data_IF_498494826385
#
_entry.id   IF_498494826385
#
_cell.length_a   1.000
_cell.length_b   1.000
_cell.length_c   1.000
_cell.angle_alpha   90.00
_cell.angle_beta   90.00
_cell.angle_gamma   90.00
#
_symmetry.space_group_name_H-M   'P 1'
#
loop_
_entity.id
_entity.type
_entity.pdbx_description
1 polymer ?
#
# COMPACT_ATOMS: atom_id res chain seq x y z
N UNK A 1 29.37 13.87 14.26
CA UNK A 1 29.29 13.86 15.49
C UNK A 1 27.88 13.00 16.30
N UNK A 2 28.65 12.34 16.63
CA UNK A 2 27.76 10.99 17.39
C UNK A 2 28.10 10.93 18.88
N UNK A 3 26.93 10.91 18.94
CA UNK A 3 25.77 11.37 20.59
C UNK A 3 24.81 12.16 20.75
N UNK A 4 23.23 11.61 20.95
CA UNK A 4 23.16 11.41 22.06
C UNK A 4 21.88 9.78 21.85
N UNK A 5 22.01 9.03 22.18
CA UNK A 5 21.38 7.93 22.15
C UNK A 5 20.99 7.67 23.72
N UNK A 6 22.31 7.97 24.54
CA UNK A 6 21.49 7.56 25.94
C UNK A 6 20.60 8.58 26.77
N UNK A 7 21.09 9.36 26.62
CA UNK A 7 19.73 11.28 27.08
C UNK A 7 18.43 10.89 27.06
N UNK A 8 18.28 9.81 25.73
CA UNK A 8 16.41 9.54 25.38
C UNK A 8 15.82 8.82 26.14
N UNK A 9 16.66 7.79 26.35
CA UNK A 9 16.14 6.58 27.67
C UNK A 9 16.08 6.70 29.01
N UNK A 10 16.83 7.79 29.40
CA UNK A 10 16.57 8.33 30.62
C UNK A 10 15.29 9.32 31.30
N UNK A 11 15.01 10.10 29.92
CA UNK A 11 13.66 10.57 30.02
C UNK A 11 12.60 9.98 30.15
N UNK A 12 12.55 8.77 29.11
CA UNK A 12 11.81 7.74 28.83
C UNK A 12 11.32 7.19 30.47
N UNK A 13 11.87 7.01 31.25
CA UNK A 13 12.41 6.54 32.55
C UNK A 13 11.56 7.16 33.68
N UNK A 14 11.82 8.52 33.39
CA UNK A 14 11.07 9.71 34.77
C UNK A 14 9.70 9.96 34.42
N UNK A 15 9.09 9.29 33.51
CA UNK A 15 7.76 9.36 33.23
C UNK A 15 6.54 8.60 34.37
N UNK A 16 7.13 7.85 34.96
CA UNK A 16 6.61 6.42 35.15
C UNK A 16 5.82 6.77 36.26
N UNK A 17 6.64 7.44 37.87
CA UNK A 17 6.67 7.98 39.16
C UNK A 17 6.36 9.41 39.50
N UNK A 18 4.77 9.95 39.39
CA UNK A 18 4.47 11.04 39.64
C UNK A 18 3.07 11.46 39.68
N UNK A 19 2.37 10.39 41.10
CA UNK A 19 0.70 11.06 41.24
C UNK A 19 1.09 12.32 42.08
N UNK A 20 0.22 13.59 41.77
CA UNK A 20 0.26 14.48 42.64
C UNK A 20 -1.15 14.30 43.56
N UNK A 21 -1.26 14.56 44.77
CA UNK A 21 -1.65 14.27 46.02
C UNK A 21 -2.91 16.52 46.25
N UNK A 22 -4.07 16.13 46.21
CA UNK A 22 -4.91 17.23 46.23
C UNK A 22 -4.48 18.06 47.87
N UNK A 23 -4.28 18.81 47.54
CA UNK A 23 -4.73 20.18 49.16
C UNK A 23 -5.56 21.05 49.21
N UNK A 24 -6.56 21.48 49.48
CA UNK A 24 -7.19 22.67 49.58
C UNK A 24 -6.74 23.65 50.11
N UNK A 25 -7.50 24.72 50.22
CA UNK A 25 -7.56 26.00 51.05
C UNK A 25 -6.98 27.24 50.30
N UNK A 26 -7.21 28.33 49.89
CA UNK A 26 -7.94 28.96 50.29
C UNK A 26 -8.30 30.41 49.74
N UNK A 27 -9.56 31.06 50.19
CA UNK A 27 -10.37 31.74 49.73
C UNK A 27 -9.71 33.41 49.23
N UNK A 28 -10.46 33.97 48.37
CA UNK A 28 -10.80 35.58 48.54
C UNK A 28 -11.86 35.61 47.09
N UNK A 29 -12.78 36.53 48.23
CA UNK A 29 -13.71 37.45 47.26
C UNK A 29 -13.69 37.97 45.88
N UNK A 30 -14.56 38.61 45.45
CA UNK A 30 -15.02 39.81 44.83
C UNK A 30 -15.81 39.61 43.93
N UNK A 31 -17.21 39.89 44.38
CA UNK A 31 -18.52 40.33 43.64
C UNK A 31 -18.49 40.46 42.11
N UNK A 32 -19.34 40.62 41.14
CA UNK A 32 -20.32 40.83 40.58
C UNK A 32 -21.44 39.87 39.78
N UNK A 33 -22.30 40.51 39.97
CA UNK A 33 -23.99 40.22 39.36
C UNK A 33 -23.81 40.17 38.22
N UNK A 34 -24.56 39.19 37.24
CA UNK A 34 -25.70 39.51 36.85
C UNK A 34 -26.36 37.78 36.40
N UNK A 35 -27.51 37.62 36.93
CA UNK A 35 -29.05 37.11 36.30
C UNK A 35 -28.81 36.28 35.09
N UNK A 36 -29.88 34.93 35.37
CA UNK A 36 -30.57 34.93 33.72
C UNK A 36 -30.61 33.29 34.45
N UNK A 37 -32.26 32.95 34.52
CA UNK A 37 -32.46 31.91 34.64
C UNK A 37 -32.49 31.13 34.20
N UNK A 38 -32.98 29.48 34.44
CA UNK A 38 -34.20 28.79 33.91
C UNK A 38 -33.79 27.43 34.53
N UNK A 39 -34.75 27.04 34.90
CA UNK A 39 -35.24 25.75 36.05
C UNK A 39 -34.92 24.35 35.39
N UNK A 40 -35.04 23.44 35.91
CA UNK A 40 -35.92 22.23 35.86
C UNK A 40 -34.84 20.90 36.93
N UNK A 41 -35.78 20.63 37.58
CA UNK A 41 -35.69 19.24 38.68
C UNK A 41 -34.57 18.34 39.11
N UNK A 42 -33.89 17.87 39.63
CA UNK A 42 -34.64 16.98 40.62
C UNK A 42 -35.54 15.79 40.49
N UNK A 43 -35.26 14.60 40.51
CA UNK A 43 -34.71 13.94 41.98
C UNK A 43 -34.63 12.90 41.85
N UNK A 44 -33.11 11.90 42.82
CA UNK A 44 -32.43 10.59 42.85
C UNK A 44 -33.31 9.24 43.00
N UNK A 45 -32.84 8.05 43.40
CA UNK A 45 -31.94 6.97 42.93
C UNK A 45 -32.83 5.42 42.91
N UNK A 46 -32.18 4.22 42.16
CA UNK A 46 -32.26 3.31 43.06
C UNK A 46 -31.31 2.13 42.03
N UNK A 47 -30.27 1.54 43.46
CA UNK A 47 -30.35 0.04 43.52
C UNK A 47 -28.93 -0.57 42.18
N UNK A 48 -28.10 -0.48 43.12
CA UNK A 48 -27.04 -1.80 42.62
C UNK A 48 -28.05 -2.64 42.93
N UNK A 49 -27.22 -4.46 42.25
CA UNK A 49 -27.36 -5.80 43.19
C UNK A 49 -25.93 -6.12 42.95
N UNK A 50 -25.21 -6.35 44.43
CA UNK A 50 -24.04 -6.97 44.72
C UNK A 50 -24.27 -8.38 43.76
N UNK A 51 -23.45 -8.39 43.51
CA UNK A 51 -22.94 -10.43 43.19
C UNK A 51 -21.62 -10.74 43.04
N UNK A 52 -20.72 -11.03 44.07
CA UNK A 52 -19.24 -11.67 44.18
C UNK A 52 -19.51 -13.14 43.44
N UNK A 53 -18.84 -13.64 42.78
CA UNK A 53 -18.41 -14.96 42.62
C UNK A 53 -16.81 -15.04 42.44
N UNK A 54 -16.83 -15.95 43.22
CA UNK A 54 -15.15 -16.47 42.92
C UNK A 54 -14.68 -17.46 41.99
N UNK A 55 -13.73 -16.76 41.30
CA UNK A 55 -13.12 -17.61 40.04
C UNK A 55 -12.21 -18.47 41.00
N UNK A 56 -11.89 -19.55 40.49
CA UNK A 56 -11.44 -20.80 41.12
C UNK A 56 -9.86 -20.51 40.06
N UNK A 57 -8.90 -20.45 40.33
CA UNK A 57 -7.42 -20.29 39.37
C UNK A 57 -7.39 -21.51 38.73
N UNK A 58 -7.15 -21.52 37.80
CA UNK A 58 -6.52 -23.05 36.80
C UNK A 58 -5.14 -21.91 36.54
N UNK A 59 -4.55 -23.06 36.84
CA UNK A 59 -3.00 -22.32 36.62
C UNK A 59 -3.09 -23.26 35.00
N UNK A 60 -3.01 -22.42 34.10
CA UNK A 60 -2.44 -22.63 32.85
C UNK A 60 -1.11 -22.54 32.70
N UNK A 61 -0.21 -24.02 32.40
CA UNK A 61 1.14 -23.89 32.15
C UNK A 61 0.93 -23.34 30.75
N UNK A 62 1.50 -22.29 30.59
CA UNK A 62 1.99 -21.56 29.42
C UNK A 62 3.02 -22.16 29.07
N UNK A 63 3.84 -22.81 27.71
CA UNK A 63 4.64 -23.66 27.88
C UNK A 63 5.78 -22.13 26.76
N UNK A 64 5.59 -21.30 27.05
CA UNK A 64 6.03 -20.11 26.23
C UNK A 64 7.45 -19.16 27.23
N UNK A 65 7.67 -19.45 28.29
CA UNK A 65 8.84 -18.89 28.84
C UNK A 65 10.23 -19.22 27.58
N UNK A 66 10.63 -18.26 27.32
CA UNK A 66 11.58 -17.92 26.30
C UNK A 66 11.72 -17.73 25.16
N UNK A 67 10.32 -17.64 24.43
CA UNK A 67 10.08 -17.44 22.79
C UNK A 67 10.00 -16.11 22.81
N UNK A 68 11.33 -15.79 21.59
CA UNK A 68 11.60 -14.37 21.70
C UNK A 68 10.27 -13.98 20.32
N UNK A 69 9.98 -12.47 20.39
CA UNK A 69 8.63 -12.24 19.16
C UNK A 69 9.58 -12.82 17.98
N UNK A 70 10.58 -12.98 17.53
CA UNK A 70 11.41 -13.73 16.62
C UNK A 70 10.77 -14.93 16.27
N UNK A 71 10.78 -15.70 17.44
CA UNK A 71 10.73 -17.63 17.16
C UNK A 71 8.92 -17.55 17.01
N UNK A 72 8.19 -16.86 17.30
CA UNK A 72 6.65 -16.31 17.48
C UNK A 72 6.33 -16.11 15.85
N UNK A 73 6.73 -14.93 15.55
CA UNK A 73 7.09 -14.40 14.19
C UNK A 73 7.32 -15.71 12.89
N UNK A 74 8.43 -16.16 13.53
CA UNK A 74 8.78 -17.54 12.38
C UNK A 74 7.97 -18.43 12.77
N UNK A 75 7.65 -19.15 13.18
CA UNK A 75 6.70 -20.18 13.54
C UNK A 75 5.42 -19.49 13.06
N UNK A 76 4.86 -19.20 12.67
CA UNK A 76 3.44 -18.27 12.46
C UNK A 76 4.12 -18.30 10.89
N UNK A 77 4.62 -17.80 10.48
CA UNK A 77 5.49 -17.49 8.81
C UNK A 77 5.81 -19.21 8.42
N UNK A 78 6.06 -20.05 8.80
CA UNK A 78 6.75 -21.39 8.76
C UNK A 78 5.40 -21.86 9.00
N UNK A 79 4.41 -22.12 9.56
CA UNK A 79 3.26 -23.00 9.30
C UNK A 79 2.71 -22.59 8.44
N UNK A 80 2.25 -21.42 8.28
CA UNK A 80 1.37 -20.21 7.32
C UNK A 80 1.93 -20.82 5.89
N UNK A 81 3.37 -20.88 5.42
CA UNK A 81 3.97 -21.23 4.35
C UNK A 81 3.68 -22.32 4.12
N UNK A 82 3.74 -23.37 4.78
CA UNK A 82 3.48 -24.86 5.18
C UNK A 82 2.26 -24.95 4.46
N UNK A 83 0.98 -24.26 5.70
CA UNK A 83 0.00 -24.45 4.84
C UNK A 83 -0.54 -23.98 3.41
N UNK A 84 0.14 -22.80 2.85
CA UNK A 84 -0.42 -22.20 1.50
C UNK A 84 0.55 -23.58 0.54
N UNK A 85 1.58 -23.84 0.98
CA UNK A 85 2.10 -25.03 0.06
C UNK A 85 1.25 -26.24 -0.20
N UNK A 86 0.85 -26.42 1.25
CA UNK A 86 -0.25 -27.84 1.51
C UNK A 86 -1.45 -27.66 0.12
N UNK A 87 -2.36 -25.98 0.30
CA UNK A 87 -3.51 -25.90 -0.02
C UNK A 87 -3.26 -25.91 -1.63
N UNK A 88 -1.99 -25.37 -2.05
CA UNK A 88 -1.45 -24.89 -3.74
C UNK A 88 -1.49 -26.65 -4.05
N UNK A 89 -0.86 -27.14 -3.67
CA UNK A 89 -0.60 -28.51 -3.71
C UNK A 89 -1.79 -29.46 -4.09
N UNK A 90 -2.54 -29.60 -3.34
CA UNK A 90 -3.90 -30.10 -2.89
C UNK A 90 -4.68 -29.48 -4.02
N UNK A 91 -4.91 -28.85 -4.19
CA UNK A 91 -5.93 -28.26 -4.96
C UNK A 91 -5.38 -27.91 -6.57
N UNK A 92 -4.39 -28.20 -7.03
CA UNK A 92 -3.73 -28.22 -8.15
C UNK A 92 -3.63 -29.64 -8.33
N UNK A 93 -3.56 -30.56 -8.00
CA UNK A 93 -3.71 -32.02 -7.52
C UNK A 93 -4.38 -32.82 -8.09
N UNK A 94 -5.56 -32.05 -6.81
CA UNK A 94 -7.01 -32.75 -7.14
C UNK A 94 -7.53 -32.48 -8.71
N UNK A 95 -7.89 -31.05 -8.77
CA UNK A 95 -8.04 -30.73 -10.13
C UNK A 95 -7.40 -30.98 -11.41
N UNK A 96 -5.85 -31.55 -11.29
CA UNK A 96 -5.93 -32.12 -12.23
C UNK A 96 -6.08 -33.70 -12.56
N UNK A 97 -6.52 -34.63 -11.22
CA UNK A 97 -6.63 -35.57 -11.12
C UNK A 97 -8.19 -35.25 -11.97
N UNK A 98 -9.17 -34.38 -11.22
CA UNK A 98 -10.30 -34.42 -11.81
C UNK A 98 -10.46 -34.18 -13.22
N UNK A 99 -9.95 -33.61 -13.90
CA UNK A 99 -9.94 -32.97 -15.56
C UNK A 99 -9.35 -33.86 -15.70
N UNK A 100 -8.33 -35.06 -15.89
CA UNK A 100 -7.73 -36.09 -16.39
C UNK A 100 -8.54 -37.26 -16.17
N UNK A 101 -9.79 -37.64 -15.51
CA UNK A 101 -10.53 -38.14 -15.33
C UNK A 101 -11.89 -38.10 -15.58
N UNK A 102 -12.60 -36.71 -15.62
CA UNK A 102 -13.56 -36.62 -16.53
C UNK A 102 -12.80 -36.58 -18.13
N UNK A 103 -11.73 -36.23 -18.70
CA UNK A 103 -11.38 -36.27 -19.64
C UNK A 103 -11.20 -37.82 -19.93
N UNK A 104 -10.44 -38.76 -19.20
CA UNK A 104 -10.46 -40.29 -20.04
C UNK A 104 -12.06 -40.93 -19.96
N UNK A 105 -12.76 -40.45 -19.13
CA UNK A 105 -14.25 -41.02 -19.32
C UNK A 105 -14.73 -40.66 -20.31
N UNK A 106 -15.11 -39.64 -20.63
CA UNK A 106 -15.46 -38.88 -22.44
C UNK A 106 -14.77 -39.50 -23.31
N UNK A 107 -13.90 -39.89 -22.99
CA UNK A 107 -13.21 -40.43 -24.42
C UNK A 107 -13.22 -41.64 -24.37
N UNK A 108 -13.41 -42.57 -22.98
CA UNK A 108 -13.39 -44.23 -23.25
C UNK A 108 -15.18 -43.83 -23.76
N UNK A 109 -16.26 -43.05 -23.08
CA UNK A 109 -17.39 -43.08 -23.77
C UNK A 109 -17.58 -42.64 -25.31
N UNK A 110 -16.96 -41.97 -25.88
CA UNK A 110 -16.77 -41.41 -27.17
C UNK A 110 -16.55 -42.93 -28.03
N UNK A 111 -14.96 -43.41 -27.58
CA UNK A 111 -14.69 -44.54 -28.45
C UNK A 111 -15.64 -45.97 -28.22
N UNK A 112 -16.73 -46.10 -27.04
CA UNK A 112 -17.46 -47.38 -26.55
C UNK A 112 -18.54 -46.70 -27.52
N UNK A 113 -19.39 -45.52 -27.71
CA UNK A 113 -20.19 -45.40 -28.53
C UNK A 113 -20.24 -45.37 -29.98
N UNK A 114 -19.02 -44.71 -30.72
CA UNK A 114 -18.48 -45.16 -31.89
C UNK A 114 -18.24 -46.43 -32.28
N UNK A 115 -17.76 -47.34 -31.29
CA UNK A 115 -17.83 -48.71 -31.53
C UNK A 115 -19.07 -49.35 -31.84
N UNK A 116 -19.94 -48.94 -30.32
CA UNK A 116 -21.10 -49.60 -30.88
C UNK A 116 -22.16 -49.36 -31.95
N UNK A 117 -21.85 -48.22 -32.12
CA UNK A 117 -22.52 -47.46 -33.40
C UNK A 117 -21.93 -47.97 -34.90
N UNK A 118 -20.78 -47.99 -34.48
CA UNK A 118 -20.39 -48.53 -36.31
C UNK A 118 -20.45 -49.96 -36.39
N UNK A 119 -20.50 -50.86 -35.17
CA UNK A 119 -20.73 -52.56 -35.30
C UNK A 119 -22.08 -52.68 -35.37
N UNK A 120 -22.83 -51.94 -35.11
CA UNK A 120 -24.12 -52.19 -35.15
C UNK A 120 -24.80 -51.34 -36.79
N UNK A 121 -23.92 -50.41 -36.78
CA UNK A 121 -24.85 -49.96 -38.50
C UNK A 121 -24.02 -51.03 -39.57
N UNK A 122 -22.60 -51.49 -39.65
CA UNK A 122 -22.16 -52.53 -40.10
C UNK A 122 -22.67 -53.56 -40.11
N UNK A 123 -23.25 -54.26 -39.10
CA UNK A 123 -24.06 -55.90 -38.72
C UNK A 123 -24.96 -55.57 -39.29
N UNK A 124 -25.88 -54.08 -39.26
CA UNK A 124 -27.03 -54.79 -39.43
C UNK A 124 -27.46 -54.21 -41.03
N UNK A 125 -26.23 -53.30 -41.82
CA UNK A 125 -26.17 -53.64 -43.32
C UNK A 125 -25.95 -54.62 -43.93
N UNK A 126 -25.12 -54.74 -43.26
CA UNK A 126 -24.39 -56.80 -43.69
C UNK A 126 -25.26 -57.66 -43.78
N UNK A 127 -26.12 -58.07 -42.49
CA UNK A 127 -27.29 -58.02 -42.60
C UNK A 127 -28.31 -58.25 -43.55
N UNK A 128 -28.47 -56.94 -43.59
CA UNK A 128 -29.66 -56.80 -44.97
C UNK A 128 -29.25 -57.12 -46.12
N UNK A 129 -27.63 -56.40 -46.23
CA UNK A 129 -26.60 -57.13 -47.89
C UNK A 129 -27.53 -58.51 -48.40
N UNK A 130 -27.08 -59.52 -46.80
CA UNK A 130 -27.16 -60.64 -47.14
C UNK A 130 -28.05 -61.08 -47.51
N UNK A 131 -29.54 -60.92 -47.15
CA UNK A 131 -31.14 -61.22 -46.82
C UNK A 131 -31.30 -60.49 -48.46
N UNK A 132 -30.87 -59.50 -49.06
CA UNK A 132 -31.14 -58.99 -50.33
C UNK A 132 -30.20 -59.68 -51.46
N UNK A 133 -29.54 -60.23 -50.99
CA UNK A 133 -29.03 -60.87 -51.95
C UNK A 133 -29.43 -62.12 -52.08
N UNK A 134 -29.57 -63.15 -51.45
CA UNK A 134 -30.33 -64.44 -50.56
C UNK A 134 -31.60 -64.45 -51.69
N UNK A 135 -32.05 -63.00 -51.39
CA UNK A 135 -33.58 -63.00 -51.91
C UNK A 135 -33.78 -62.56 -53.42
N UNK A 136 -32.86 -62.34 -53.65
CA UNK A 136 -32.42 -62.22 -55.69
C UNK A 136 -32.33 -63.46 -56.13
N UNK A 137 -31.27 -64.33 -55.35
CA UNK A 137 -30.96 -65.41 -55.93
C UNK A 137 -31.81 -67.15 -56.09
N UNK A 138 -32.82 -66.56 -54.91
CA UNK A 138 -33.85 -68.10 -55.36
C UNK A 138 -35.12 -68.01 -56.14
N UNK A 139 -34.87 -69.11 -57.20
CA UNK A 139 -36.34 -69.35 -58.01
C UNK A 139 -37.54 -69.78 -57.08
N UNK A 140 -38.85 -69.37 -57.36
CA UNK A 140 -39.92 -70.27 -56.87
C UNK A 140 -39.60 -71.53 -56.74
N UNK A 141 -39.73 -72.21 -55.18
CA UNK A 141 -40.45 -73.29 -54.90
C UNK A 141 -39.89 -73.54 -53.01
N UNK A 142 -40.88 -73.17 -51.86
CA UNK A 142 -40.34 -74.00 -50.75
C UNK A 142 -39.23 -73.45 -49.65
N UNK A 143 -39.43 -72.76 -49.19
CA UNK A 143 -39.81 -72.01 -47.65
C UNK A 143 -39.60 -71.21 -46.79
N UNK A 144 -40.77 -70.16 -47.59
CA UNK A 144 -41.20 -68.80 -47.17
C UNK A 144 -41.60 -68.89 -45.51
N UNK A 145 -41.80 -70.27 -44.70
CA UNK A 145 -41.66 -70.98 -43.29
C UNK A 145 -40.13 -70.35 -42.33
N UNK A 146 -39.64 -70.72 -43.28
CA UNK A 146 -38.39 -70.88 -42.51
C UNK A 146 -37.83 -69.20 -42.21
N UNK A 147 -37.45 -68.93 -43.23
CA UNK A 147 -37.45 -67.54 -43.55
C UNK A 147 -37.85 -66.16 -42.23
N UNK A 148 -39.17 -66.41 -42.44
CA UNK A 148 -40.20 -65.49 -41.24
C UNK A 148 -39.83 -65.99 -40.42
N UNK A 149 -39.22 -67.33 -39.63
CA UNK A 149 -39.20 -67.34 -38.12
C UNK A 149 -37.72 -66.96 -38.20
N UNK A 150 -37.10 -66.91 -38.49
CA UNK A 150 -35.42 -66.27 -38.54
C UNK A 150 -35.45 -64.54 -38.73
N UNK A 151 -36.41 -64.25 -39.19
CA UNK A 151 -36.77 -62.38 -39.49
C UNK A 151 -37.54 -62.38 -37.98
N UNK A 152 -37.97 -63.28 -37.64
CA UNK A 152 -38.75 -62.67 -36.36
C UNK A 152 -38.08 -63.24 -34.60
N UNK A 153 -36.92 -63.87 -35.24
CA UNK A 153 -35.99 -64.16 -34.25
C UNK A 153 -34.81 -62.84 -34.60
N UNK A 154 -34.60 -62.66 -35.64
CA UNK A 154 -33.48 -60.98 -35.81
C UNK A 154 -34.46 -60.01 -34.67
N UNK A 155 -35.69 -59.70 -35.16
CA UNK A 155 -36.91 -58.51 -34.66
C UNK A 155 -36.53 -58.54 -33.31
N UNK A 156 -36.50 -59.99 -32.87
CA UNK A 156 -36.41 -60.28 -31.29
C UNK A 156 -35.33 -59.50 -30.35
N UNK A 157 -34.25 -59.96 -31.16
CA UNK A 157 -32.97 -59.44 -30.68
C UNK A 157 -32.87 -58.29 -30.83
N UNK A 158 -33.18 -57.63 -32.00
CA UNK A 158 -32.90 -56.21 -32.03
C UNK A 158 -33.57 -55.38 -31.35
N UNK A 159 -35.25 -55.69 -30.82
CA UNK A 159 -35.84 -55.24 -29.69
C UNK A 159 -35.59 -55.68 -28.53
N UNK A 160 -34.64 -56.59 -27.94
CA UNK A 160 -33.69 -56.97 -26.77
C UNK A 160 -32.27 -56.00 -26.95
N UNK A 161 -31.89 -55.37 -27.95
CA UNK A 161 -30.50 -54.79 -27.72
C UNK A 161 -31.01 -53.48 -27.74
N UNK A 162 -31.89 -53.22 -28.53
CA UNK A 162 -32.82 -52.08 -28.70
C UNK A 162 -33.18 -51.40 -26.54
N UNK A 163 -34.23 -51.95 -25.93
CA UNK A 163 -34.06 -52.30 -24.53
C UNK A 163 -32.52 -52.33 -24.06
N UNK A 164 -31.55 -53.17 -24.28
CA UNK A 164 -30.11 -52.45 -23.26
C UNK A 164 -29.76 -51.54 -23.87
N UNK A 165 -29.63 -50.71 -25.29
CA UNK A 165 -29.34 -49.56 -25.14
C UNK A 165 -29.69 -48.25 -24.30
N UNK A 166 -30.99 -48.83 -24.72
CA UNK A 166 -32.38 -47.77 -23.60
C UNK A 166 -31.67 -47.90 -21.92
N UNK A 167 -31.38 -48.79 -21.35
CA UNK A 167 -30.90 -49.03 -20.02
C UNK A 167 -29.92 -48.41 -20.01
N UNK A 168 -28.85 -48.77 -21.08
CA UNK A 168 -27.30 -47.69 -20.95
C UNK A 168 -27.25 -46.70 -20.86
N UNK A 169 -28.40 -45.97 -21.80
CA UNK A 169 -28.57 -44.42 -21.87
C UNK A 169 -29.12 -43.88 -20.62
N UNK A 170 -29.57 -44.56 -20.31
CA UNK A 170 -30.63 -44.14 -18.68
C UNK A 170 -29.89 -43.94 -18.15
N UNK A 171 -28.37 -45.26 -17.24
CA UNK A 171 -27.38 -45.36 -16.53
C UNK A 171 -27.02 -43.74 -16.71
N UNK A 172 -26.46 -43.70 -17.55
CA UNK A 172 -24.90 -42.89 -18.40
C UNK A 172 -25.85 -41.48 -17.68
N UNK A 173 -27.41 -41.11 -18.13
CA UNK A 173 -27.36 -39.81 -18.06
C UNK A 173 -27.91 -39.77 -16.84
N UNK A 174 -28.05 -40.68 -15.47
CA UNK A 174 -28.04 -40.54 -14.25
C UNK A 174 -26.62 -40.59 -13.57
N UNK A 175 -25.64 -40.81 -13.92
CA UNK A 175 -24.31 -40.36 -13.81
C UNK A 175 -23.97 -38.74 -14.26
N UNK A 176 -24.24 -38.47 -15.20
CA UNK A 176 -24.34 -37.21 -15.86
C UNK A 176 -24.52 -36.50 -14.91
N UNK A 177 -25.89 -36.62 -14.82
CA UNK A 177 -26.74 -35.48 -13.49
C UNK A 177 -25.76 -35.77 -12.29
N UNK A 178 -25.40 -36.82 -11.43
CA UNK A 178 -24.93 -36.77 -10.28
C UNK A 178 -23.50 -36.22 -10.57
N UNK A 179 -22.93 -36.34 -11.54
CA UNK A 179 -21.73 -35.48 -11.79
C UNK A 179 -21.59 -34.02 -12.30
N UNK A 180 -23.00 -33.52 -12.41
CA UNK A 180 -22.81 -32.01 -12.67
C UNK A 180 -23.46 -31.30 -11.49
N UNK A 181 -24.14 -32.12 -10.65
CA UNK A 181 -24.45 -31.78 -9.28
C UNK A 181 -23.61 -31.77 -8.24
N UNK A 182 -22.61 -33.00 -8.02
CA UNK A 182 -20.85 -32.83 -7.51
C UNK A 182 -20.17 -31.19 -7.92
N UNK A 183 -20.09 -31.51 -9.11
CA UNK A 183 -19.26 -30.09 -9.91
C UNK A 183 -20.08 -28.99 -9.32
N UNK A 184 -21.27 -28.80 -9.08
CA UNK A 184 -21.57 -27.42 -8.79
C UNK A 184 -21.63 -27.49 -7.43
N UNK A 185 -21.70 -28.52 -6.70
CA UNK A 185 -21.55 -28.70 -4.88
C UNK A 185 -20.06 -27.90 -4.66
N UNK A 186 -19.07 -28.42 -5.48
CA UNK A 186 -17.25 -28.48 -5.75
C UNK A 186 -17.07 -26.76 -5.89
N UNK A 187 -17.73 -26.61 -6.84
CA UNK A 187 -17.72 -24.91 -7.62
C UNK A 187 -17.91 -23.87 -6.76
N UNK A 188 -19.46 -24.12 -5.71
CA UNK A 188 -20.04 -23.31 -4.61
C UNK A 188 -19.35 -23.24 -3.12
N UNK A 189 -18.46 -24.64 -2.87
CA UNK A 189 -17.15 -24.74 -1.51
C UNK A 189 -16.29 -24.31 -2.50
N UNK A 190 -15.50 -23.96 -3.90
CA UNK A 190 -14.61 -23.16 -3.76
C UNK A 190 -14.90 -21.41 -3.55
N UNK A 191 -16.07 -20.98 -4.11
CA UNK A 191 -16.51 -19.70 -4.29
C UNK A 191 -16.68 -19.22 -2.73
N UNK A 192 -17.62 -19.73 -1.94
CA UNK A 192 -17.54 -19.58 -0.22
C UNK A 192 -16.00 -19.59 0.36
N UNK A 193 -14.95 -20.57 -0.17
CA UNK A 193 -13.67 -20.58 0.49
C UNK A 193 -12.37 -19.04 -0.23
N UNK A 194 -13.43 -18.82 -1.50
CA UNK A 194 -12.14 -17.65 -2.04
C UNK A 194 -12.89 -16.43 -1.28
N UNK A 195 -14.44 -16.17 -1.46
CA UNK A 195 -14.89 -15.26 -0.35
C UNK A 195 -14.22 -15.22 1.03
N UNK A 196 -13.99 -16.76 1.44
CA UNK A 196 -13.66 -16.35 3.25
C UNK A 196 -11.98 -15.99 3.52
N UNK A 197 -11.22 -16.19 2.24
CA UNK A 197 -10.22 -15.94 2.10
C UNK A 197 -10.05 -14.47 2.07
N UNK A 198 -10.64 -13.78 1.21
CA UNK A 198 -10.53 -12.82 0.84
C UNK A 198 -10.98 -11.47 1.99
N UNK A 199 -12.10 -11.70 3.02
CA UNK A 199 -12.52 -11.77 3.97
C UNK A 199 -10.90 -11.50 4.80
N UNK A 200 -10.79 -12.87 5.31
CA UNK A 200 -9.30 -13.01 5.73
C UNK A 200 -8.13 -11.98 5.45
N UNK A 201 -7.86 -11.96 4.10
CA UNK A 201 -7.24 -11.13 3.72
C UNK A 201 -7.19 -9.10 4.12
N UNK A 202 -9.15 -9.14 3.87
CA UNK A 202 -9.37 -7.37 4.22
C UNK A 202 -9.50 -7.69 5.98
N UNK A 203 -9.24 -8.45 6.33
CA UNK A 203 -8.97 -8.43 7.99
C UNK A 203 -8.08 -8.54 8.97
N UNK A 204 -6.92 -9.09 7.96
CA UNK A 204 -5.25 -9.30 8.11
C UNK A 204 -4.58 -8.02 7.63
N UNK A 205 -5.00 -7.17 6.26
CA UNK A 205 -4.69 -6.45 6.08
C UNK A 205 -5.26 -5.10 6.69
N UNK A 206 -5.83 -5.24 7.55
CA UNK A 206 -6.74 -3.82 8.20
C UNK A 206 -7.58 -3.28 7.83
N UNK A 207 -8.68 -3.94 7.15
CA UNK A 207 -9.92 -3.63 6.13
C UNK A 207 -9.80 -2.42 5.46
N UNK A 208 -11.17 -1.53 5.20
CA UNK A 208 -10.93 -0.24 4.92
C UNK A 208 -9.84 0.92 5.71
N UNK A 209 -9.48 0.45 6.58
CA UNK A 209 -8.66 1.30 7.55
C UNK A 209 -7.16 0.89 6.61
N UNK A 210 -6.87 0.26 5.77
CA UNK A 210 -5.15 -0.07 5.72
C UNK A 210 -5.47 -0.24 3.96
N UNK A 211 -6.51 -0.29 3.40
CA UNK A 211 -6.95 0.35 2.00
C UNK A 211 -7.70 1.25 1.92
N UNK A 212 -8.12 1.89 2.38
CA UNK A 212 -7.86 3.58 2.30
C UNK A 212 -7.37 3.98 0.78
N UNK A 213 -8.06 4.53 -0.11
CA UNK A 213 -8.10 4.61 -1.32
C UNK A 213 -6.27 4.73 -1.79
N UNK A 214 -6.20 3.82 -2.52
CA UNK A 214 -4.60 3.29 -3.02
C UNK A 214 -4.09 5.13 -3.97
N UNK A 215 -3.05 5.14 -2.96
CA UNK A 215 -2.53 6.42 -4.00
C UNK A 215 -2.21 5.88 -4.58
N UNK A 216 -2.16 6.18 -6.09
CA UNK A 216 -1.25 6.16 -6.82
C UNK A 216 0.43 6.98 -7.23
N UNK A 217 1.37 6.27 -8.19
CA UNK A 217 2.46 6.80 -7.84
C UNK A 217 1.86 8.15 -9.29
N UNK A 218 1.39 8.43 -9.66
CA UNK A 218 1.05 9.20 -10.58
C UNK A 218 0.19 10.75 -10.08
N UNK A 219 -0.42 10.26 -8.79
CA UNK A 219 -1.14 11.33 -8.35
C UNK A 219 -0.61 11.94 -7.38
N UNK A 220 0.94 10.80 -6.65
CA UNK A 220 1.56 11.60 -5.81
C UNK A 220 2.74 12.87 -6.80
N UNK A 221 3.02 11.94 -7.92
CA UNK A 221 4.10 12.50 -8.88
C UNK A 221 3.28 14.57 -9.01
N UNK A 222 1.69 13.90 -9.25
CA UNK A 222 1.20 15.13 -9.89
C UNK A 222 0.80 16.71 -8.80
N UNK A 223 0.90 15.93 -7.41
CA UNK A 223 0.91 16.72 -6.73
C UNK A 223 2.36 17.30 -6.28
N UNK A 224 3.63 16.67 -6.55
CA UNK A 224 4.53 17.10 -6.47
C UNK A 224 4.83 17.89 -6.94
N UNK A 225 4.99 17.69 -8.84
CA UNK A 225 4.88 18.86 -9.84
C UNK A 225 3.97 20.26 -9.57
N UNK A 226 2.60 20.10 -8.81
CA UNK A 226 2.12 21.05 -8.46
C UNK A 226 3.11 21.74 -7.77
N UNK A 227 3.27 21.41 -6.07
CA UNK A 227 4.55 22.08 -5.45
C UNK A 227 5.69 22.64 -5.79
N UNK A 228 6.27 21.88 -6.72
CA UNK A 228 7.69 22.24 -7.65
C UNK A 228 7.19 23.26 -8.63
N UNK A 229 6.11 23.45 -9.50
CA UNK A 229 5.51 24.80 -9.74
C UNK A 229 5.52 26.13 -9.10
N UNK A 230 4.72 25.87 -7.95
CA UNK A 230 4.30 26.53 -6.79
C UNK A 230 5.49 27.29 -6.14
N UNK A 231 6.48 26.17 -5.80
CA UNK A 231 7.96 27.19 -5.11
C UNK A 231 9.00 28.08 -6.45
N UNK A 232 8.69 27.16 -8.19
CA UNK A 232 9.51 28.30 -8.67
C UNK A 232 8.50 29.48 -9.15
N UNK A 233 7.27 29.64 -8.87
CA UNK A 233 6.14 30.72 -8.96
C UNK A 233 6.79 31.73 -7.85
N UNK A 234 7.12 31.26 -6.83
CA UNK A 234 7.77 31.69 -5.73
C UNK A 234 8.84 32.51 -5.55
N UNK A 235 9.92 31.77 -6.44
CA UNK A 235 11.05 31.82 -5.97
C UNK A 235 11.47 32.89 -7.07
N UNK A 236 10.35 32.92 -8.13
CA UNK A 236 10.88 34.17 -9.31
C UNK A 236 10.23 35.37 -8.50
N UNK A 237 9.50 35.62 -7.66
CA UNK A 237 9.45 36.77 -7.27
C UNK A 237 10.54 37.22 -5.96
N UNK A 238 11.08 36.14 -5.41
CA UNK A 238 12.11 36.48 -4.46
C UNK A 238 13.55 36.71 -5.30
N UNK A 239 13.33 36.13 -6.53
CA UNK A 239 14.91 36.38 -6.87
C UNK A 239 14.81 37.38 -8.00
N UNK A 240 13.99 38.38 -7.95
CA UNK A 240 14.13 39.51 -9.19
C UNK A 240 14.65 40.87 -7.99
N UNK A 241 15.08 40.34 -6.55
CA UNK A 241 15.56 41.77 -5.97
C UNK A 241 16.86 40.94 -4.87
N UNK A 242 17.84 41.45 -5.01
CA UNK A 242 19.15 40.35 -4.05
C UNK A 242 19.10 41.08 -2.94
N UNK A 243 18.74 40.45 -1.63
CA UNK A 243 18.84 41.14 -0.68
C UNK A 243 19.75 42.25 -0.52
N UNK A 244 19.26 43.36 -0.07
CA UNK A 244 20.07 44.42 0.58
C UNK A 244 20.17 44.81 1.73
N UNK A 245 19.41 44.13 2.99
CA UNK A 245 19.51 43.86 3.79
C UNK A 245 20.27 42.87 4.62
N UNK A 246 20.68 42.92 5.85
CA UNK A 246 21.67 41.77 6.57
C UNK A 246 20.78 40.59 6.86
N UNK A 247 20.91 39.06 6.06
CA UNK A 247 20.05 38.22 7.05
C UNK A 247 19.97 37.74 8.13
N UNK A 248 19.15 37.37 8.53
CA UNK A 248 18.78 36.47 9.61
C UNK A 248 20.05 35.27 10.04
N UNK A 249 19.80 34.50 11.37
CA UNK A 249 20.98 33.85 11.43
C UNK A 249 20.70 32.71 10.66
N UNK A 250 18.99 32.28 11.32
CA UNK A 250 18.42 31.43 10.64
C UNK A 250 18.70 31.11 8.84
N UNK A 251 17.93 32.31 8.26
CA UNK A 251 17.78 32.26 6.63
C UNK A 251 19.97 32.05 6.52
N UNK A 252 20.72 32.69 6.63
CA UNK A 252 22.36 32.39 6.38
C UNK A 252 22.48 30.69 6.99
N UNK A 253 22.01 30.58 7.52
CA UNK A 253 22.22 29.10 8.08
C UNK A 253 21.58 27.76 7.10
N UNK A 254 20.45 28.39 6.64
CA UNK A 254 19.87 27.16 5.68
C UNK A 254 20.20 28.24 4.10
N UNK A 255 21.02 28.89 3.72
CA UNK A 255 21.56 28.80 2.01
C UNK A 255 22.98 28.55 3.16
N UNK A 256 23.44 28.54 3.94
CA UNK A 256 24.45 27.64 3.97
C UNK A 256 24.45 26.28 3.62
N UNK A 257 23.48 25.64 3.88
CA UNK A 257 23.45 23.98 3.74
C UNK A 257 23.08 23.88 2.30
N UNK A 258 22.37 24.55 1.96
CA UNK A 258 22.67 24.54 0.28
C UNK A 258 23.70 24.70 -0.52
N UNK A 259 24.31 26.21 -0.18
CA UNK A 259 25.29 26.34 -0.90
C UNK A 259 26.31 27.64 0.09
N UNK A 260 27.54 27.00 0.13
CA UNK A 260 28.58 27.48 1.12
C UNK A 260 28.86 28.67 0.79
N UNK A 261 28.80 29.04 -0.85
CA UNK A 261 29.06 30.20 -1.47
C UNK A 261 27.69 30.68 -2.06
N UNK A 262 26.82 31.09 -1.37
CA UNK A 262 25.82 31.25 -1.60
C UNK A 262 25.65 33.12 -1.83
N UNK A 263 26.46 33.84 -1.27
CA UNK A 263 26.43 35.01 -1.30
C UNK A 263 27.09 35.48 -2.95
N UNK A 264 27.87 34.60 -3.27
CA UNK A 264 27.90 34.58 -4.61
C UNK A 264 27.14 34.21 -5.64
N UNK A 265 25.79 33.25 -5.31
CA UNK A 265 25.03 33.26 -6.09
C UNK A 265 23.55 34.25 -5.93
N UNK A 266 23.81 34.31 -5.00
CA UNK A 266 22.51 35.78 -5.07
C UNK A 266 23.27 36.54 -5.65
N UNK A 267 24.20 37.32 -6.10
CA UNK A 267 24.43 38.24 -6.87
C UNK A 267 24.64 38.04 -8.51
N UNK A 268 24.80 36.74 -8.36
CA UNK A 268 24.31 36.38 -9.90
C UNK A 268 23.02 36.31 -10.82
N UNK A 269 22.35 37.10 -11.50
CA UNK A 269 21.06 36.92 -11.35
C UNK A 269 20.43 35.74 -11.62
N UNK A 270 21.20 34.80 -13.15
CA UNK A 270 21.19 33.55 -13.51
C UNK A 270 20.95 33.00 -12.41
N UNK A 271 21.60 32.76 -11.10
CA UNK A 271 21.82 31.68 -10.12
C UNK A 271 20.41 32.05 -9.10
N UNK A 272 20.86 33.78 -9.31
CA UNK A 272 19.15 33.73 -7.71
C UNK A 272 17.82 32.79 -7.90
N UNK A 273 17.04 32.53 -8.90
CA UNK A 273 16.19 32.03 -9.04
C UNK A 273 16.24 30.38 -8.53
N UNK A 274 17.50 29.76 -9.13
CA UNK A 274 17.55 28.72 -8.94
C UNK A 274 17.84 28.57 -7.35
N UNK A 275 19.05 29.09 -6.48
CA UNK A 275 18.87 29.21 -5.36
C UNK A 275 17.94 29.55 -4.46
N UNK A 276 17.37 30.37 -4.73
CA UNK A 276 15.79 30.74 -4.07
C UNK A 276 14.49 29.69 -4.29
N UNK A 277 14.58 28.62 -5.43
CA UNK A 277 13.97 27.46 -5.26
C UNK A 277 14.67 26.62 -4.36
N UNK A 278 15.95 26.20 -4.09
CA UNK A 278 16.68 25.84 -2.83
C UNK A 278 16.17 25.66 -1.72
N UNK A 279 16.13 27.36 -1.50
CA UNK A 279 16.17 27.65 -0.17
C UNK A 279 14.47 27.51 0.05
N UNK A 280 13.65 27.46 -0.74
CA UNK A 280 12.32 27.31 -0.58
C UNK A 280 11.83 25.36 -0.31
N UNK A 281 12.32 24.76 -1.14
CA UNK A 281 12.51 23.54 -0.99
C UNK A 281 12.89 22.77 0.26
N UNK A 282 14.24 23.98 0.90
CA UNK A 282 14.43 23.82 2.12
C UNK A 282 14.24 23.78 3.48
N UNK A 283 12.87 24.90 3.14
CA UNK A 283 11.99 25.34 4.11
C UNK A 283 10.95 23.89 4.06
N UNK A 284 10.45 23.46 3.23
CA UNK A 284 9.14 22.25 2.49
C UNK A 284 9.80 21.30 3.44
N UNK A 285 11.29 20.92 3.06
CA UNK A 285 11.88 19.54 4.01
C UNK A 285 11.52 19.85 5.48
N UNK A 286 12.73 20.89 6.14
CA UNK A 286 12.47 21.13 7.40
C UNK A 286 11.59 21.36 8.46
N UNK A 287 10.29 22.13 7.59
CA UNK A 287 9.33 22.64 8.14
C UNK A 287 7.73 21.44 7.99
N UNK A 288 8.36 20.98 6.88
CA UNK A 288 6.57 20.04 6.99
C UNK A 288 7.74 18.49 6.66
N UNK A 289 8.70 17.76 5.96
CA UNK A 289 9.21 16.48 5.40
C UNK A 289 9.42 15.68 7.21
N UNK A 290 10.54 16.69 7.41
CA UNK A 290 11.54 16.06 8.56
C UNK A 290 11.25 17.22 9.63
N UNK A 291 9.49 17.68 9.80
CA UNK A 291 9.32 18.48 10.88
C UNK A 291 9.93 18.02 12.15
N UNK A 292 10.44 18.56 12.83
CA UNK A 292 10.76 18.42 14.44
C UNK A 292 9.16 18.98 15.39
N UNK A 293 8.17 19.79 14.56
CA UNK A 293 7.28 19.94 15.37
C UNK A 293 5.88 19.47 14.52
N UNK A 294 4.25 19.05 15.31
CA UNK A 294 3.23 18.70 14.55
C UNK A 294 2.90 19.51 13.49
N UNK A 295 2.97 19.46 12.01
CA UNK A 295 2.32 20.20 10.87
C UNK A 295 0.74 20.00 10.87
N UNK A 296 0.84 18.44 11.17
CA UNK A 296 -0.28 17.89 10.84
C UNK A 296 -0.87 16.72 12.60
N UNK A 297 -1.80 15.87 12.19
CA UNK A 297 -1.99 15.00 12.97
C UNK A 297 -1.77 15.44 14.65
N UNK A 298 -1.52 16.77 15.57
CA UNK A 298 -1.19 17.11 16.59
C UNK A 298 0.12 16.53 16.87
N UNK A 299 0.41 16.56 18.22
CA UNK A 299 1.34 15.40 18.69
C UNK A 299 1.44 14.15 18.25
N UNK A 300 0.81 13.22 17.79
CA UNK A 300 0.93 12.30 16.95
C UNK A 300 1.89 12.03 15.83
N UNK A 301 1.52 12.84 15.17
CA UNK A 301 2.35 12.58 13.74
C UNK A 301 3.75 12.86 13.73
N UNK A 302 4.26 13.58 14.68
CA UNK A 302 5.62 14.04 14.55
C UNK A 302 6.66 12.78 15.36
N UNK A 303 6.00 11.95 16.44
CA UNK A 303 6.44 10.83 16.78
C UNK A 303 6.27 9.60 16.10
N UNK A 304 5.32 9.81 15.21
CA UNK A 304 4.75 8.62 13.87
C UNK A 304 5.70 8.53 13.69
N UNK A 305 6.08 9.77 12.65
CA UNK A 305 7.60 9.78 11.22
C UNK A 305 8.00 9.50 12.22
N UNK A 306 8.61 10.24 13.14
CA UNK A 306 10.70 9.47 14.01
C UNK A 306 10.57 8.24 13.90
N UNK A 307 9.35 7.60 14.83
CA UNK A 307 9.20 6.15 14.86
C UNK A 307 9.59 5.46 13.68
N UNK A 308 9.02 5.80 12.42
CA UNK A 308 8.82 5.30 10.86
C UNK A 308 10.67 6.06 10.45
N UNK A 309 10.83 6.35 10.37
CA UNK A 309 12.53 6.55 10.12
C UNK A 309 13.67 6.10 11.11
N UNK A 310 13.44 5.68 12.33
CA UNK A 310 14.20 5.02 13.24
C UNK A 310 14.03 3.23 12.38
N UNK A 311 12.89 2.78 12.47
CA UNK A 311 12.58 1.96 12.17
C UNK A 311 12.94 1.33 10.77
N UNK A 312 12.72 2.29 9.87
CA UNK A 312 13.54 2.27 8.50
C UNK A 312 14.94 1.88 8.79
N UNK A 313 15.37 2.90 9.31
CA UNK A 313 16.91 2.88 9.28
C UNK A 313 17.51 1.90 9.54
N UNK A 314 17.22 1.36 10.93
CA UNK A 314 17.49 -0.03 11.34
C UNK A 314 17.28 -0.67 10.93
N UNK A 315 15.96 -1.19 10.45
CA UNK A 315 16.05 -2.20 9.40
C UNK A 315 17.06 -2.54 7.96
N UNK A 316 16.80 -1.30 7.51
CA UNK A 316 18.24 -1.37 6.46
C UNK A 316 19.75 -1.38 6.96
N UNK A 317 20.15 -1.26 7.93
CA UNK A 317 21.60 -1.41 8.35
C UNK A 317 21.86 -2.73 8.50
N UNK A 318 21.18 -3.71 8.60
CA UNK A 318 21.73 -5.25 8.82
C UNK A 318 22.08 -5.44 7.32
N UNK A 319 23.35 -5.78 7.48
CA UNK A 319 24.07 -6.82 6.78
C UNK A 319 23.62 -7.80 5.56
N UNK A 320 22.82 -7.87 5.82
CA UNK A 320 21.93 -9.43 5.21
C UNK A 320 20.38 -8.66 4.76
N UNK A 321 20.67 -8.09 3.53
CA UNK A 321 19.23 -7.21 2.51
C UNK A 321 18.01 -8.42 2.38
N UNK A 322 18.26 -9.86 2.05
CA UNK A 322 17.48 -11.27 1.93
C UNK A 322 16.71 -11.25 2.87
N UNK A 323 16.89 -11.29 3.98
CA UNK A 323 15.90 -11.60 5.25
C UNK A 323 14.95 -10.46 6.09
N UNK A 324 15.15 -9.39 5.58
CA UNK A 324 14.22 -8.15 6.16
C UNK A 324 13.14 -7.42 5.37
N UNK A 325 13.12 -8.03 3.81
CA UNK A 325 11.72 -7.62 3.44
C UNK A 325 10.32 -7.72 3.72
N UNK A 326 10.20 -8.90 4.85
CA UNK A 326 8.65 -9.33 5.19
C UNK A 326 8.58 -8.37 6.88
N UNK A 327 9.59 -8.10 7.36
CA UNK A 327 9.77 -6.72 8.08
C UNK A 327 9.68 -5.69 8.22
N UNK A 328 10.30 -4.77 6.75
CA UNK A 328 9.84 -3.85 6.52
C UNK A 328 8.53 -3.46 5.64
N UNK A 329 8.10 -4.43 4.57
CA UNK A 329 6.61 -4.84 4.72
C UNK A 329 5.44 -4.75 5.75
N UNK A 330 5.60 -5.11 6.82
CA UNK A 330 4.63 -5.24 8.06
C UNK A 330 4.89 -3.94 8.80
N UNK A 331 6.03 -3.28 8.56
CA UNK A 331 6.11 -2.21 9.34
C UNK A 331 5.79 -0.59 8.49
N UNK A 332 5.91 -1.01 7.36
CA UNK A 332 5.89 -0.09 6.20
C UNK A 332 3.76 0.21 6.65
N UNK A 333 3.27 -1.05 6.21
CA UNK A 333 1.84 -1.43 6.55
C UNK A 333 1.27 -0.67 7.94
N UNK A 334 2.05 -1.18 8.29
CA UNK A 334 1.72 -0.48 10.48
C UNK A 334 1.89 0.97 10.16
N UNK A 335 2.83 1.39 9.92
CA UNK A 335 2.46 2.90 9.73
C UNK A 335 1.49 3.46 8.50
N UNK A 336 1.02 2.86 7.81
CA UNK A 336 0.11 3.15 6.73
C UNK A 336 -0.90 3.20 7.34
N UNK A 337 -1.43 1.98 8.15
CA UNK A 337 -2.54 1.84 9.01
C UNK A 337 -2.60 3.55 10.01
N UNK A 338 -1.67 3.18 10.50
CA UNK A 338 -1.47 4.17 12.36
C UNK A 338 -1.56 5.62 11.30
N UNK A 339 -1.32 6.10 10.42
CA UNK A 339 -1.56 7.42 9.76
C UNK A 339 -2.82 7.94 9.11
N UNK A 340 -3.53 6.66 8.85
CA UNK A 340 -4.42 6.97 8.03
C UNK A 340 -5.36 7.28 9.66
N UNK A 341 -5.50 6.15 10.33
CA UNK A 341 -6.24 6.97 12.01
C UNK A 341 -5.71 7.99 12.17
N UNK A 342 -4.86 8.42 12.32
CA UNK A 342 -3.97 9.86 12.73
C UNK A 342 -4.83 10.69 11.97
N UNK A 343 -4.64 10.69 10.39
CA UNK A 343 -5.46 11.70 9.96
C UNK A 343 -6.79 11.94 9.96
N UNK A 344 -7.85 10.47 10.33
CA UNK A 344 -8.95 10.72 10.65
C UNK A 344 -9.72 11.21 12.18
N UNK A 345 -8.71 11.05 12.93
CA UNK A 345 -8.60 11.24 14.20
C UNK A 345 -8.56 13.11 14.50
N UNK A 346 -7.34 13.28 14.01
CA UNK A 346 -6.75 14.92 13.78
C UNK A 346 -6.97 15.30 12.44
N UNK A 347 -7.64 16.64 12.68
CA UNK A 347 -7.79 17.39 11.30
C UNK A 347 -6.82 18.28 11.04
N UNK A 348 -6.58 19.26 9.89
CA UNK A 348 -5.31 19.94 9.45
C UNK A 348 -5.57 20.81 10.87
N UNK A 349 -4.66 21.78 11.67
CA UNK A 349 -4.70 22.62 12.37
C UNK A 349 -4.39 23.88 11.51
N UNK A 350 -5.21 24.83 11.62
CA UNK A 350 -4.70 26.16 10.69
C UNK A 350 -3.87 26.90 11.72
N UNK A 351 -3.84 27.11 12.93
CA UNK A 351 -3.12 27.89 13.61
C UNK A 351 -1.68 27.67 13.57
N UNK A 352 -0.97 26.40 13.44
CA UNK A 352 -0.19 25.70 13.31
C UNK A 352 0.21 26.52 12.00
N UNK A 353 -0.29 25.93 11.22
CA UNK A 353 0.16 26.45 9.60
C UNK A 353 -0.14 28.18 9.53
N UNK A 354 -0.73 28.33 9.97
CA UNK A 354 -0.47 30.18 9.97
C UNK A 354 0.66 30.97 10.76
N UNK A 355 0.84 30.06 12.05
CA UNK A 355 2.00 30.80 12.59
C UNK A 355 3.43 30.40 11.80
N UNK A 356 3.43 28.98 11.48
CA UNK A 356 4.18 28.50 10.45
C UNK A 356 4.74 29.32 9.16
N UNK A 357 3.43 29.74 8.53
CA UNK A 357 3.94 30.58 7.57
C UNK A 357 3.70 32.32 7.80
N UNK A 358 3.73 32.57 8.59
CA UNK A 358 3.91 34.10 9.36
C UNK A 358 5.33 34.40 9.66
N UNK A 359 5.62 33.07 10.10
CA UNK A 359 7.49 33.21 10.73
C UNK A 359 8.45 32.97 9.38
N UNK A 360 7.99 32.17 8.85
CA UNK A 360 8.78 32.05 7.30
C UNK A 360 8.74 33.27 6.36
N UNK A 361 7.62 34.10 6.28
CA UNK A 361 7.04 35.02 5.48
C UNK A 361 7.89 36.10 6.30
N UNK A 362 8.26 36.14 7.61
CA UNK A 362 9.27 37.34 8.07
C UNK A 362 10.92 36.86 7.36
N UNK A 363 11.05 35.86 8.04
CA UNK A 363 12.69 35.35 7.05
C UNK A 363 12.61 35.48 5.94
N UNK A 364 11.52 35.18 4.99
CA UNK A 364 11.80 35.90 3.57
C UNK A 364 12.17 37.16 3.08
N UNK A 365 11.27 38.81 4.27
CA UNK A 365 11.60 39.89 3.60
C UNK A 365 12.51 39.75 3.32
N UNK A 366 13.93 40.25 4.09
CA UNK A 366 14.99 40.37 2.80
C UNK A 366 14.97 40.28 1.40
N UNK A 367 14.56 39.27 0.93
CA UNK A 367 14.19 39.52 -0.52
C UNK A 367 13.36 39.49 -0.89
N UNK A 368 12.51 40.49 -0.75
CA UNK A 368 10.98 40.96 -1.59
C UNK A 368 10.61 42.10 -0.83
N UNK A 369 11.39 42.80 -0.15
CA UNK A 369 10.74 43.89 0.74
C UNK A 369 11.86 45.43 -0.32
N UNK A 370 11.33 45.67 -1.52
CA UNK A 370 11.98 47.32 -1.50
C UNK A 370 10.98 48.52 -0.79
N UNK A 371 12.02 49.07 -0.51
CA UNK A 371 10.95 50.18 0.00
C UNK A 371 9.74 51.05 -0.55
N UNK A 372 9.31 50.06 -1.42
CA UNK A 372 8.34 51.09 -2.04
C UNK A 372 6.84 51.28 -1.28
N UNK A 373 5.73 52.13 -1.60
CA UNK A 373 4.37 51.87 -0.94
C UNK A 373 3.33 50.97 -1.41
N UNK A 374 3.77 49.30 -1.82
CA UNK A 374 3.25 48.64 -1.77
C UNK A 374 4.28 47.24 -1.53
N UNK A 375 4.66 47.61 -0.62
CA UNK A 375 5.11 46.91 0.81
C UNK A 375 3.99 45.41 1.26
N UNK A 376 2.93 46.06 1.63
CA UNK A 376 1.68 45.10 2.24
C UNK A 376 1.50 44.52 1.18
N UNK A 377 1.22 44.57 0.02
CA UNK A 377 1.03 43.79 -0.90
C UNK A 377 1.60 42.60 -1.63
N UNK A 378 2.83 42.81 -1.39
CA UNK A 378 3.94 42.19 -1.59
C UNK A 378 3.90 41.36 -0.50
N UNK A 379 3.92 41.61 0.66
CA UNK A 379 4.20 40.67 1.83
C UNK A 379 2.81 39.57 1.98
N UNK A 380 1.26 40.42 1.62
CA UNK A 380 -0.05 39.23 1.56
C UNK A 380 0.17 38.40 0.16
N UNK A 381 0.80 38.75 -0.93
CA UNK A 381 1.29 37.87 -1.76
C UNK A 381 1.96 36.55 -1.61
N UNK A 382 3.20 36.93 -1.31
CA UNK A 382 4.42 35.73 -0.67
C UNK A 382 3.76 35.24 0.47
N UNK A 383 3.29 35.32 1.79
CA UNK A 383 2.28 34.44 2.28
C UNK A 383 1.35 33.85 2.09
N UNK A 384 0.31 34.19 0.96
CA UNK A 384 -0.51 33.41 0.31
C UNK A 384 0.16 32.37 -0.51
N UNK A 385 1.25 32.45 -1.25
CA UNK A 385 1.77 31.22 -2.00
C UNK A 385 2.45 30.98 -1.01
N UNK A 386 3.29 31.15 0.02
CA UNK A 386 3.98 30.09 0.89
C UNK A 386 2.98 29.05 1.23
N UNK A 387 1.97 29.94 2.08
CA UNK A 387 0.73 28.99 2.37
C UNK A 387 0.52 27.70 1.68
N UNK A 388 0.45 27.82 0.43
CA UNK A 388 -0.41 27.17 -0.71
C UNK A 388 0.98 26.04 -0.99
N UNK A 389 2.06 26.56 -0.95
CA UNK A 389 3.19 25.62 -0.49
C UNK A 389 3.22 24.83 0.62
N UNK A 390 2.95 24.96 1.65
CA UNK A 390 2.95 24.10 2.76
C UNK A 390 2.08 23.15 2.62
N UNK A 391 0.84 23.86 2.31
CA UNK A 391 -0.60 23.06 2.30
C UNK A 391 -0.55 22.10 1.86
N UNK A 392 0.04 22.14 0.63
CA UNK A 392 0.57 21.21 -0.75
C UNK A 392 1.44 19.89 -0.35
N UNK A 393 2.92 20.92 0.66
CA UNK A 393 3.61 19.46 1.23
C UNK A 393 2.97 18.69 2.09
N UNK A 394 2.44 19.45 3.42
CA UNK A 394 1.28 18.83 4.10
C UNK A 394 0.49 17.64 3.29
N UNK A 395 -0.10 17.94 2.23
CA UNK A 395 -1.28 17.16 1.75
C UNK A 395 -0.36 16.06 1.14
N UNK A 396 1.07 15.80 0.48
CA UNK A 396 2.00 14.92 -0.49
C UNK A 396 2.22 13.88 0.77
N UNK A 397 2.37 14.69 2.51
CA UNK A 397 3.40 14.06 3.23
C UNK A 397 2.30 13.10 3.67
N UNK A 398 0.89 13.64 3.63
CA UNK A 398 -0.03 12.35 4.48
C UNK A 398 -0.44 11.42 3.35
N UNK A 399 -0.11 11.44 2.10
CA UNK A 399 0.15 10.51 1.08
C UNK A 399 1.20 9.39 1.27
N UNK A 400 2.19 9.81 1.36
CA UNK A 400 3.50 9.40 1.89
C UNK A 400 3.42 8.76 2.56
N UNK A 401 2.74 9.08 4.35
CA UNK A 401 2.59 8.75 5.32
C UNK A 401 1.97 7.40 5.63
N UNK A 402 0.47 7.83 4.21
CA UNK A 402 -0.52 6.94 4.67
C UNK A 402 -0.19 5.50 3.16
N UNK A 403 0.80 5.64 2.79
CA UNK A 403 0.76 4.68 1.64
C UNK A 403 1.88 3.64 2.32
N UNK A 404 1.40 2.31 1.55
CA UNK A 404 2.42 0.96 2.19
C UNK A 404 3.67 1.13 1.38
N UNK A 405 3.96 1.66 0.33
CA UNK A 405 4.95 2.52 0.20
C UNK A 405 6.02 3.24 1.06
N UNK A 406 7.57 3.46 1.00
CA UNK A 406 8.00 3.94 1.62
C UNK A 406 8.86 5.30 0.89
N UNK A 407 8.61 6.53 1.35
CA UNK A 407 9.04 7.80 0.20
C UNK A 407 10.20 8.17 1.20
N UNK A 408 10.92 8.53 0.80
CA UNK A 408 12.24 9.33 1.01
C UNK A 408 12.24 10.54 0.45
N UNK A 409 12.70 11.67 0.83
CA UNK A 409 13.33 13.18 0.24
C UNK A 409 14.61 12.87 0.58
N UNK A 410 15.25 13.35 -0.56
CA UNK A 410 16.70 13.12 -0.32
C UNK A 410 17.52 14.69 -0.65
N UNK A 411 18.39 15.42 -0.22
CA UNK A 411 18.89 16.06 -0.43
C UNK A 411 20.35 15.87 -1.67
N UNK A 412 20.90 14.62 -1.27
CA UNK A 412 22.14 13.87 -1.56
C UNK A 412 21.97 12.41 -1.95
N UNK A 413 22.92 12.30 -3.52
CA UNK A 413 22.99 10.92 -3.75
C UNK A 413 23.69 10.25 -2.35
N UNK A 414 22.94 8.93 -1.78
CA UNK A 414 23.71 8.46 -1.01
C UNK A 414 24.24 7.10 -1.32
N UNK A 415 24.40 7.08 -2.92
CA UNK A 415 25.38 5.85 -3.15
C UNK A 415 26.91 7.02 -3.11
N UNK A 416 26.45 7.96 -3.17
CA UNK A 416 28.61 8.20 -2.99
C UNK A 416 28.99 9.09 -1.58
N UNK A 417 30.36 8.64 -1.86
CA UNK A 417 30.97 8.80 -0.42
C UNK A 417 30.55 10.38 0.37
N UNK A 418 30.16 10.58 1.34
CA UNK A 418 30.22 11.81 2.22
C UNK A 418 31.45 12.71 2.44
N UNK A 419 31.54 13.23 1.32
CA UNK A 419 32.12 14.78 0.80
C UNK A 419 31.34 15.94 0.53
N UNK A 420 32.41 16.50 0.68
CA UNK A 420 32.30 18.37 0.83
C UNK A 420 31.38 18.93 -0.53
N UNK A 421 31.39 18.52 -1.52
CA UNK A 421 30.94 18.10 -3.06
C UNK A 421 30.41 16.83 -3.51
N UNK A 422 29.40 16.72 -4.04
CA UNK A 422 28.65 15.94 -4.60
C UNK A 422 29.21 15.79 -6.30
N UNK A 423 29.02 14.54 -7.05
CA UNK A 423 29.61 14.71 -8.01
C UNK A 423 28.38 14.42 -9.00
N UNK A 424 27.92 15.26 -10.01
CA UNK A 424 26.60 14.64 -11.14
C UNK A 424 26.50 13.42 -10.95
N UNK A 425 25.60 13.37 -10.96
CA UNK A 425 25.22 11.46 -11.33
C UNK A 425 23.51 12.06 -11.93
N UNK A 426 23.13 11.53 -13.13
CA UNK A 426 22.28 11.40 -14.63
C UNK A 426 21.36 10.49 -14.36
N UNK A 427 21.58 9.61 -13.32
CA UNK A 427 20.74 8.54 -12.82
C UNK A 427 19.54 9.31 -11.74
N UNK A 428 19.84 10.43 -11.41
CA UNK A 428 19.07 10.88 -9.88
C UNK A 428 19.27 12.06 -10.14
N UNK A 429 19.99 12.61 -10.58
CA UNK A 429 20.23 14.57 -10.99
C UNK A 429 19.91 14.77 -12.47
N UNK A 430 19.07 16.22 -12.59
CA UNK A 430 19.32 16.91 -13.91
C UNK A 430 19.70 17.85 -13.63
N UNK A 431 20.99 18.91 -14.60
CA UNK A 431 21.37 19.79 -14.61
C UNK A 431 20.50 20.94 -15.15
N UNK A 432 19.89 22.12 -13.93
CA UNK A 432 19.17 22.84 -14.23
C UNK A 432 19.77 24.44 -14.98
N UNK A 433 21.22 24.33 -14.30
CA UNK A 433 21.80 25.40 -14.87
C UNK A 433 23.46 25.22 -14.87
N UNK A 434 24.19 25.12 -15.84
CA UNK A 434 25.72 24.70 -15.73
C UNK A 434 26.14 25.44 -16.85
N UNK A 435 27.24 25.87 -16.81
CA UNK A 435 28.79 26.48 -17.58
C UNK A 435 29.00 25.55 -18.45
N UNK A 436 29.12 24.31 -18.73
CA UNK A 436 29.42 23.23 -19.41
C UNK A 436 28.88 22.31 -19.38
N UNK A 437 28.50 21.82 -20.62
CA UNK A 437 27.60 20.47 -20.43
C UNK A 437 27.80 19.25 -19.69
N UNK A 438 27.12 18.70 -18.43
CA UNK A 438 27.36 17.91 -17.42
C UNK A 438 28.12 17.08 -17.89
N UNK A 439 29.11 16.62 -16.85
CA UNK A 439 29.35 15.22 -16.89
C UNK A 439 29.37 14.62 -15.82
N UNK A 440 29.54 13.11 -15.51
CA UNK A 440 29.92 12.19 -14.13
C UNK A 440 31.01 13.01 -13.69
N UNK A 441 31.76 13.53 -14.26
CA UNK A 441 33.12 14.45 -13.17
C UNK A 441 32.63 16.12 -12.41
N UNK A 442 31.72 16.50 -13.40
CA UNK A 442 31.51 17.95 -13.04
C UNK A 442 30.66 17.71 -11.65
N UNK A 443 30.97 18.88 -11.18
CA UNK A 443 31.04 18.80 -9.22
C UNK A 443 29.50 19.93 -9.29
N UNK A 444 28.62 19.17 -8.52
CA UNK A 444 27.47 19.50 -8.29
C UNK A 444 27.92 20.70 -7.20
N UNK A 445 27.54 22.63 -7.57
CA UNK A 445 27.69 23.43 -6.55
C UNK A 445 26.36 23.31 -6.05
N UNK A 446 25.24 22.98 -5.97
CA UNK A 446 24.12 23.19 -5.15
C UNK A 446 22.80 22.28 -5.79
N UNK A 447 21.75 22.35 -4.81
CA UNK A 447 20.43 21.77 -5.01
C UNK A 447 19.55 22.50 -5.62
N UNK A 448 18.82 22.50 -6.33
CA UNK A 448 17.64 23.27 -6.56
C UNK A 448 16.65 22.19 -6.06
N UNK A 449 16.58 20.93 -6.56
CA UNK A 449 15.15 20.85 -5.63
C UNK A 449 15.91 19.29 -5.27
N UNK A 450 15.26 18.43 -4.43
CA UNK A 450 15.52 17.40 -3.69
C UNK A 450 15.26 16.29 -4.85
N UNK A 451 15.89 14.85 -4.56
CA UNK A 451 15.48 13.53 -5.21
C UNK A 451 14.32 13.36 -4.37
N UNK A 452 13.38 12.30 -5.19
CA UNK A 452 11.87 11.97 -4.32
C UNK A 452 12.13 10.24 -4.71
N UNK A 453 12.67 9.88 -3.31
CA UNK A 453 12.28 8.24 -3.74
C UNK A 453 11.53 7.42 -3.52
N UNK A 454 11.21 6.23 -3.63
CA UNK A 454 9.98 5.14 -3.68
C UNK A 454 11.01 3.97 -3.28
N UNK A 455 10.65 3.48 -2.29
CA UNK A 455 11.05 1.55 -1.84
C UNK A 455 9.87 1.04 -1.72
N UNK A 456 9.53 -0.01 -2.24
CA UNK A 456 8.47 -0.81 -2.38
C UNK A 456 7.21 -0.68 -2.94
N UNK A 457 6.25 -1.45 -3.38
CA UNK A 457 4.97 -0.76 -4.47
C UNK A 457 4.14 -0.43 -3.31
N UNK A 458 2.82 -0.27 -3.92
CA UNK A 458 2.16 0.86 -3.33
C UNK A 458 1.36 -0.11 -2.45
N UNK A 459 1.15 -1.37 -3.17
CA UNK A 459 0.58 -2.71 -2.28
C UNK A 459 1.77 -2.89 -1.32
N UNK A 460 2.45 -2.79 -0.93
CA UNK A 460 3.23 -3.22 0.11
C UNK A 460 4.43 -4.22 0.33
N UNK A 461 5.28 -4.17 -1.35
CA UNK A 461 5.62 -5.97 -1.79
C UNK A 461 6.62 -4.90 -2.15
N UNK A 462 8.24 -5.93 -2.65
CA UNK A 462 9.40 -5.31 -3.51
C UNK A 462 10.03 -4.39 -2.79
N UNK A 463 10.52 -4.16 -1.33
CA UNK A 463 11.13 -3.47 -0.51
C UNK A 463 12.83 -3.58 -1.12
N UNK A 464 13.03 -4.36 -1.60
CA UNK A 464 14.48 -4.80 -2.11
C UNK A 464 14.56 -3.57 -3.41
N UNK A 465 14.17 -3.37 -3.87
CA UNK A 465 13.98 -2.10 -5.00
C UNK A 465 13.66 -0.68 -4.72
N UNK A 466 14.39 0.34 -4.75
CA UNK A 466 14.24 1.55 -5.01
C UNK A 466 13.62 1.88 -6.12
N UNK A 467 13.13 2.97 -5.85
CA UNK A 467 12.84 3.65 -7.39
C UNK A 467 12.58 5.61 -7.36
N UNK A 468 14.20 6.16 -7.99
CA UNK A 468 13.55 7.46 -8.36
C UNK A 468 12.51 7.89 -9.12
N UNK A 469 11.60 8.79 -8.18
CA UNK A 469 10.63 8.96 -8.90
C UNK A 469 10.44 10.65 -9.49
N UNK A 470 11.29 11.15 -8.65
CA UNK A 470 11.98 12.79 -9.14
C UNK A 470 13.31 13.22 -9.15
N UNK A 471 13.71 12.93 -10.35
CA UNK A 471 15.25 13.35 -9.98
C UNK A 471 15.63 14.87 -9.32
N UNK A 472 16.72 15.15 -8.61
CA UNK A 472 16.79 16.10 -8.03
C UNK A 472 17.88 17.34 -9.38
N UNK A 473 17.13 19.07 -9.03
CA UNK A 473 17.44 19.44 -10.07
C UNK A 473 18.29 20.22 -9.75
N UNK A 474 20.06 20.76 -10.42
CA UNK A 474 21.14 20.82 -9.61
C UNK A 474 21.74 22.07 -10.16
N UNK A 475 22.49 23.14 -9.72
CA UNK A 475 23.49 23.51 -10.40
C UNK A 475 24.97 22.55 -10.47
N UNK A 476 25.72 23.26 -11.86
CA UNK A 476 27.02 22.15 -12.34
C UNK A 476 27.87 23.23 -12.45
N UNK A 477 29.32 23.25 -12.12
CA UNK A 477 30.21 24.03 -12.17
C UNK A 477 30.51 23.91 -13.91
#
# INVERSE_FOLDING_TARGET
MSAPLEDTIQLLAAIDNGTPRVRQEEQTSTDRSSTSDSSVSQASPEKQPNNGNQLSAAQSCCPFEGWTVSDIMELQNSSHHDFLDDCRFTSSNERSILLNEVQHTLDEQTSSLSRTLQSGLQSGLDQIFTFLRDFTAQPAQGSVSAEIEELKSMLRAEEQHSKNVSARLKDSNQKLDQVTEELRETNAKLHDALYERDQQRQLRYGGTLANSAKTTDDMVLSKWNQLAYNIRCLARILAHDPPTQQLDDTATKRLKSICNSYHKFLKEEDYCESLMQGYLWAIVKDEVFDAGQPVWGEFGSYHFKWIRDLIITRVGQKDHPQNDEPTLAHAARWFAQGSTMITKLWGKDHGIIKDLVNTETKLLKPFFLLHGPRADRADKNVNDQLRDIINRAIEIDRMMMCSKAIFRVLWRDESQKEGPRQRFNEDVMIADVWVEEPTRKSLVNFFVSPIFCKLGTADGQRYDTEMVLVKASVVCD
#
